data_IF_231143132009
#
_entry.id   IF_231143132009
#
_cell.length_a   1.000
_cell.length_b   1.000
_cell.length_c   1.000
_cell.angle_alpha   90.00
_cell.angle_beta   90.00
_cell.angle_gamma   90.00
#
_symmetry.space_group_name_H-M   'P 1'
#
loop_
_entity.id
_entity.type
_entity.pdbx_description
1 polymer ?
#
# COMPACT_ATOMS: atom_id res chain seq x y z
N UNK A 1 4.41 -6.87 -11.15
CA UNK A 1 3.80 -5.56 -11.34
C UNK A 1 4.89 -4.43 -10.66
N UNK A 2 4.87 -3.14 -11.50
CA UNK A 2 5.69 -2.08 -10.76
C UNK A 2 5.37 -0.51 -11.50
N UNK A 3 5.24 -0.16 -10.18
CA UNK A 3 4.79 1.40 -10.25
C UNK A 3 5.57 2.47 -9.79
N UNK A 4 6.00 3.79 -10.62
CA UNK A 4 6.59 4.78 -10.11
C UNK A 4 6.29 6.11 -10.15
N UNK A 5 6.16 6.23 -8.96
CA UNK A 5 5.60 7.97 -8.81
C UNK A 5 6.74 9.17 -8.19
N UNK A 6 6.50 9.97 -8.69
CA UNK A 6 7.16 11.02 -8.23
C UNK A 6 6.78 11.34 -6.79
N UNK A 7 8.20 12.14 -6.08
CA UNK A 7 7.99 11.94 -4.51
C UNK A 7 6.83 13.10 -4.19
N UNK A 8 6.12 14.33 -5.19
CA UNK A 8 5.07 15.00 -4.84
C UNK A 8 3.76 14.15 -4.31
N UNK A 9 3.83 12.93 -5.25
CA UNK A 9 2.46 11.88 -5.14
C UNK A 9 2.78 11.34 -4.42
N UNK A 10 4.01 10.13 -4.59
CA UNK A 10 4.06 9.37 -4.12
C UNK A 10 4.91 9.46 -2.44
N UNK A 11 5.09 10.92 -1.81
CA UNK A 11 5.34 10.96 -0.30
C UNK A 11 6.22 9.67 0.23
N UNK A 12 7.22 9.14 -0.10
CA UNK A 12 7.53 8.16 0.08
C UNK A 12 8.32 8.54 1.86
N UNK A 13 7.93 7.85 2.75
CA UNK A 13 8.70 7.75 4.29
C UNK A 13 9.81 7.75 4.07
N UNK A 14 10.54 9.02 4.60
CA UNK A 14 11.87 9.77 4.68
C UNK A 14 12.93 8.57 5.15
N UNK A 15 12.28 7.52 5.90
CA UNK A 15 13.07 5.94 6.34
C UNK A 15 13.36 4.83 5.40
N UNK A 16 12.64 5.28 4.46
CA UNK A 16 12.53 4.19 3.48
C UNK A 16 14.30 5.16 2.29
N UNK A 17 14.61 6.25 3.11
CA UNK A 17 15.84 6.58 2.26
C UNK A 17 17.01 6.39 3.38
N UNK A 18 17.02 5.89 4.37
CA UNK A 18 17.98 6.24 5.09
C UNK A 18 19.79 5.25 5.22
N UNK A 19 19.42 4.27 4.02
CA UNK A 19 20.58 2.88 3.52
C UNK A 19 21.37 4.24 2.62
N UNK A 20 20.87 5.59 3.03
CA UNK A 20 21.76 6.26 2.01
C UNK A 20 23.07 6.98 2.58
N UNK A 21 22.96 6.75 4.24
CA UNK A 21 24.58 7.41 4.16
C UNK A 21 26.17 7.32 4.65
N UNK A 22 25.80 5.45 3.45
CA UNK A 22 27.12 5.47 3.44
C UNK A 22 27.22 4.36 1.83
N UNK A 23 26.03 4.06 1.30
CA UNK A 23 26.18 3.20 -0.12
C UNK A 23 25.96 3.70 -1.32
N UNK A 24 27.10 3.63 -2.21
CA UNK A 24 27.13 4.27 -3.41
C UNK A 24 26.69 3.29 -4.04
N UNK A 25 24.87 2.63 -3.93
CA UNK A 25 24.40 1.98 -4.72
C UNK A 25 23.56 2.92 -5.69
N UNK A 26 24.05 2.60 -7.19
CA UNK A 26 23.49 3.01 -8.34
C UNK A 26 21.97 2.70 -8.02
N UNK A 27 21.08 4.20 -7.80
CA UNK A 27 19.72 4.28 -7.81
C UNK A 27 19.46 4.89 -9.57
N UNK A 28 18.81 4.07 -9.80
CA UNK A 28 18.14 4.22 -11.29
C UNK A 28 17.23 5.65 -11.36
N UNK A 29 17.12 6.32 -12.47
CA UNK A 29 16.46 7.16 -12.58
C UNK A 29 14.53 6.63 -12.96
N UNK A 30 13.80 7.38 -13.08
CA UNK A 30 12.34 6.19 -13.82
C UNK A 30 12.29 5.70 -14.91
N UNK A 31 13.06 6.75 -15.97
CA UNK A 31 12.77 6.26 -17.08
C UNK A 31 13.48 4.77 -17.35
N UNK A 32 15.03 4.46 -16.79
CA UNK A 32 16.00 3.45 -16.69
C UNK A 32 15.52 2.47 -16.38
N UNK A 33 14.45 2.59 -14.79
CA UNK A 33 13.18 1.84 -13.92
C UNK A 33 12.34 1.21 -15.56
N UNK A 34 12.10 1.68 -16.03
CA UNK A 34 10.53 2.01 -17.24
C UNK A 34 11.68 0.89 -17.86
N UNK A 35 12.77 0.88 -18.47
CA UNK A 35 13.34 0.21 -19.33
C UNK A 35 14.13 -1.02 -19.22
N UNK A 36 14.46 -1.29 -17.55
CA UNK A 36 14.61 -2.44 -16.92
C UNK A 36 13.26 -3.25 -17.01
N UNK A 37 12.43 -2.65 -16.40
CA UNK A 37 11.30 -3.30 -16.90
C UNK A 37 10.77 -3.78 -18.66
N UNK A 38 11.20 -3.20 -19.23
CA UNK A 38 10.77 -3.88 -20.43
C UNK A 38 11.74 -5.09 -21.05
N UNK A 39 12.97 -4.88 -20.70
CA UNK A 39 13.84 -5.63 -20.58
C UNK A 39 13.55 -7.07 -19.88
N UNK A 40 12.97 -7.18 -18.70
CA UNK A 40 12.97 -8.42 -17.83
C UNK A 40 11.38 -8.65 -18.31
N UNK A 41 10.62 -7.83 -18.80
CA UNK A 41 9.12 -8.45 -19.20
C UNK A 41 8.86 -8.11 -20.38
N UNK A 42 9.05 -8.58 -21.61
CA UNK A 42 8.84 -8.66 -23.06
C UNK A 42 7.26 -8.47 -23.09
N UNK A 43 6.28 -8.54 -22.08
CA UNK A 43 4.87 -8.33 -22.60
C UNK A 43 4.43 -7.55 -21.81
N UNK A 44 4.82 -6.60 -21.39
CA UNK A 44 4.63 -5.82 -20.61
C UNK A 44 3.71 -3.84 -20.97
N UNK A 45 2.67 -3.98 -20.33
CA UNK A 45 1.69 -3.11 -20.60
C UNK A 45 1.77 -2.11 -19.64
N UNK A 46 2.26 -0.49 -19.89
CA UNK A 46 2.51 0.56 -19.24
C UNK A 46 1.40 1.47 -19.52
N UNK A 47 1.15 2.01 -18.28
CA UNK A 47 0.11 3.44 -18.14
C UNK A 47 0.70 4.44 -17.47
N UNK A 48 1.15 5.64 -19.06
CA UNK A 48 1.80 6.62 -18.61
C UNK A 48 1.18 7.59 -18.14
N UNK A 49 1.85 8.77 -16.94
CA UNK A 49 1.00 9.81 -16.73
C UNK A 49 1.55 10.97 -16.45
N UNK A 50 1.11 11.80 -16.08
CA UNK A 50 2.16 13.18 -16.08
C UNK A 50 3.40 13.08 -15.49
N UNK A 51 4.22 13.91 -15.69
CA UNK A 51 5.79 13.94 -15.19
C UNK A 51 6.62 12.75 -15.39
N UNK A 52 6.06 11.57 -16.13
CA UNK A 52 7.04 10.47 -16.11
C UNK A 52 6.64 9.51 -14.80
N UNK A 53 5.51 9.61 -14.65
CA UNK A 53 4.75 8.89 -13.69
C UNK A 53 4.33 7.67 -14.38
N UNK A 54 3.80 6.43 -13.81
CA UNK A 54 3.86 5.02 -15.01
C UNK A 54 3.17 4.02 -13.89
N UNK A 55 2.18 3.24 -14.28
CA UNK A 55 2.11 1.97 -14.02
C UNK A 55 2.12 0.41 -14.93
N UNK A 56 2.97 -0.25 -14.48
CA UNK A 56 3.38 -1.09 -15.90
C UNK A 56 2.76 -2.52 -14.66
N UNK A 57 2.08 -3.14 -15.41
CA UNK A 57 2.26 -4.75 -15.61
C UNK A 57 2.45 -5.73 -16.55
N UNK A 58 2.77 -6.77 -16.23
CA UNK A 58 2.80 -8.01 -17.20
C UNK A 58 2.05 -9.10 -16.48
N UNK A 59 2.21 -10.64 -17.26
CA UNK A 59 1.29 -11.55 -16.84
C UNK A 59 2.07 -12.67 -16.88
N UNK A 60 3.61 -12.37 -17.06
CA UNK A 60 4.47 -13.11 -17.04
C UNK A 60 4.85 -13.59 -15.48
N UNK A 61 5.03 -14.54 -15.29
CA UNK A 61 5.40 -15.41 -13.70
C UNK A 61 3.81 -14.95 -12.78
N UNK A 62 2.75 -15.09 -13.28
CA UNK A 62 1.39 -14.67 -12.53
C UNK A 62 1.47 -16.03 -11.71
N UNK A 63 1.41 -15.86 -10.39
CA UNK A 63 1.14 -16.72 -9.16
C UNK A 63 -0.31 -17.28 -9.09
N UNK A 64 -0.43 -18.58 -9.99
CA UNK A 64 -2.01 -19.08 -9.71
C UNK A 64 -2.81 -19.10 -8.58
N UNK A 65 -2.07 -19.10 -7.26
CA UNK A 65 -2.70 -19.12 -5.81
C UNK A 65 -3.49 -17.49 -6.08
N UNK A 66 -2.18 -16.21 -6.08
CA UNK A 66 -2.34 -15.33 -5.56
C UNK A 66 -2.72 -13.96 -7.38
N UNK A 67 -3.68 -14.52 -8.22
CA UNK A 67 -3.63 -13.88 -9.60
C UNK A 67 -3.48 -12.38 -9.69
N UNK A 68 -3.11 -11.93 -10.55
CA UNK A 68 -2.63 -10.49 -10.69
C UNK A 68 -3.83 -9.96 -11.79
N UNK A 69 -4.41 -8.58 -11.21
CA UNK A 69 -5.89 -8.02 -12.36
C UNK A 69 -5.64 -6.68 -12.26
N UNK A 70 -5.83 -5.76 -13.34
CA UNK A 70 -5.94 -4.48 -13.23
C UNK A 70 -7.38 -4.27 -13.90
N UNK A 71 -8.15 -2.96 -13.19
CA UNK A 71 -9.08 -2.23 -13.79
C UNK A 71 -9.27 -0.82 -13.48
N UNK A 72 -9.74 -0.13 -14.61
CA UNK A 72 -9.55 1.32 -14.58
C UNK A 72 -10.91 1.75 -14.47
N UNK A 73 -11.56 2.94 -13.85
CA UNK A 73 -12.60 3.14 -13.58
C UNK A 73 -12.38 4.50 -13.13
N UNK A 74 -12.94 5.16 -13.77
CA UNK A 74 -13.75 6.87 -13.66
C UNK A 74 -12.22 7.32 -13.32
N UNK A 75 -11.08 7.41 -14.41
CA UNK A 75 -9.49 7.36 -14.13
C UNK A 75 -9.31 7.38 -13.10
N UNK A 76 -9.19 5.91 -12.48
CA UNK A 76 -8.80 5.22 -11.20
C UNK A 76 -8.69 3.91 -11.71
N UNK A 77 -6.84 3.53 -11.20
CA UNK A 77 -6.87 2.58 -11.40
C UNK A 77 -6.26 2.16 -10.70
N UNK A 78 -6.21 0.43 -10.73
CA UNK A 78 -6.07 -0.47 -9.45
C UNK A 78 -5.43 -1.54 -9.89
N UNK A 79 -3.99 -2.19 -9.80
CA UNK A 79 -3.74 -3.37 -10.01
C UNK A 79 -4.36 -4.35 -7.99
N UNK A 80 -4.24 -4.73 -8.48
CA UNK A 80 -4.74 -6.14 -7.59
C UNK A 80 -4.03 -7.05 -7.30
N UNK A 81 -3.49 -7.86 -6.76
CA UNK A 81 -2.60 -9.38 -6.66
C UNK A 81 -3.63 -10.20 -5.45
N UNK A 82 -3.83 -10.70 -5.84
CA UNK A 82 -4.50 -12.14 -4.78
C UNK A 82 -6.19 -12.51 -4.70
N UNK A 83 -6.61 -12.74 -3.50
CA UNK A 83 -8.17 -13.35 -3.47
C UNK A 83 -8.59 -12.75 -2.29
N UNK A 84 -9.67 -12.11 -2.32
CA UNK A 84 -10.98 -11.53 -1.00
C UNK A 84 -11.39 -12.70 -0.82
N UNK A 85 -11.43 -13.16 0.34
CA UNK A 85 -12.50 -14.09 0.85
C UNK A 85 -13.69 -13.92 1.06
N UNK A 86 -14.23 -12.40 1.47
CA UNK A 86 -15.80 -12.09 1.84
C UNK A 86 -16.11 -11.29 0.57
N UNK A 87 -16.11 -11.30 -0.41
CA UNK A 87 -16.08 -10.76 -1.54
C UNK A 87 -17.77 -10.72 -1.84
N UNK A 88 -18.57 -11.58 -1.53
CA UNK A 88 -20.06 -11.45 -1.29
C UNK A 88 -20.50 -10.18 -0.85
N UNK A 89 -20.29 -10.25 1.04
CA UNK A 89 -20.59 -9.22 1.53
C UNK A 89 -20.24 -7.40 1.34
N UNK A 90 -19.08 -7.92 0.55
CA UNK A 90 -18.19 -6.39 0.09
C UNK A 90 -19.03 -6.27 -1.18
N UNK A 91 -19.48 -7.06 -1.88
CA UNK A 91 -20.43 -6.45 -3.30
C UNK A 91 -21.72 -6.04 -3.07
N UNK A 92 -22.47 -7.14 -1.59
CA UNK A 92 -23.68 -6.33 -1.40
C UNK A 92 -23.57 -5.29 -0.80
N UNK A 93 -22.65 -5.06 0.49
CA UNK A 93 -21.79 -3.52 1.04
C UNK A 93 -21.96 -2.10 0.10
N UNK A 94 -21.32 -2.37 -0.72
CA UNK A 94 -20.56 -1.44 -1.83
C UNK A 94 -21.89 -1.25 -3.51
N UNK A 95 -23.12 -2.55 -3.44
CA UNK A 95 -23.82 -2.40 -4.54
C UNK A 95 -23.54 -2.69 -5.86
N UNK A 96 -22.41 -3.41 -5.72
CA UNK A 96 -21.83 -4.36 -6.79
C UNK A 96 -22.63 -5.40 -7.53
N UNK A 97 -22.29 -5.35 -8.76
CA UNK A 97 -22.84 -7.26 -9.69
C UNK A 97 -22.20 -8.04 -8.76
N UNK A 98 -22.82 -9.43 -9.48
CA UNK A 98 -21.82 -10.59 -8.85
C UNK A 98 -20.62 -10.96 -9.51
N UNK A 99 -20.73 -10.07 -11.10
CA UNK A 99 -18.93 -10.42 -11.72
C UNK A 99 -18.07 -9.20 -11.57
N UNK A 100 -18.25 -8.37 -10.58
CA UNK A 100 -17.12 -7.27 -9.70
C UNK A 100 -16.27 -8.30 -9.21
N UNK A 101 -14.95 -7.77 -9.98
CA UNK A 101 -13.34 -8.51 -9.37
C UNK A 101 -13.35 -7.71 -8.22
N UNK A 102 -12.41 -8.28 -7.62
CA UNK A 102 -11.75 -7.45 -6.11
C UNK A 102 -11.37 -6.28 -6.68
N UNK A 103 -10.31 -6.01 -7.57
CA UNK A 103 -10.14 -4.90 -8.13
C UNK A 103 -11.29 -3.98 -7.91
N UNK A 104 -12.19 -3.50 -8.76
CA UNK A 104 -13.64 -3.02 -8.70
C UNK A 104 -14.27 -2.95 -7.11
N UNK A 105 -14.00 -3.90 -6.15
CA UNK A 105 -14.10 -3.70 -5.00
C UNK A 105 -13.50 -2.42 -4.10
N UNK A 106 -12.37 -2.89 -4.72
CA UNK A 106 -11.16 -1.57 -4.30
C UNK A 106 -11.63 -0.60 -4.95
N UNK A 107 -11.83 -0.28 -5.77
CA UNK A 107 -12.19 1.12 -6.20
C UNK A 107 -13.41 1.70 -6.09
N UNK A 108 -14.68 0.91 -5.29
CA UNK A 108 -15.69 1.26 -4.58
C UNK A 108 -15.69 1.83 -3.74
N UNK A 109 -14.72 0.63 -2.49
CA UNK A 109 -13.94 1.12 -1.46
C UNK A 109 -13.38 2.32 -1.33
N UNK A 110 -12.30 2.73 -1.92
CA UNK A 110 -12.01 4.17 -2.44
C UNK A 110 -12.31 5.11 -2.41
N UNK A 111 -13.71 5.14 -3.38
CA UNK A 111 -14.47 6.27 -4.06
C UNK A 111 -15.56 6.37 -2.45
N UNK A 112 -15.06 5.61 -1.99
CA UNK A 112 -16.41 5.60 -0.29
C UNK A 112 -15.54 6.61 0.72
N UNK A 113 -14.32 6.23 0.50
CA UNK A 113 -12.76 7.14 1.67
C UNK A 113 -13.40 8.22 0.81
N UNK A 114 -13.25 8.58 -0.51
CA UNK A 114 -12.71 9.99 -0.89
C UNK A 114 -13.87 11.08 -0.77
N UNK A 115 -15.39 10.31 -1.14
CA UNK A 115 -16.40 10.75 -1.26
C UNK A 115 -17.21 11.07 -0.07
N UNK A 116 -17.46 10.26 0.93
CA UNK A 116 -18.02 10.22 2.31
C UNK A 116 -17.33 10.78 3.34
N UNK A 117 -18.21 11.50 3.91
CA UNK A 117 -17.25 12.50 5.14
C UNK A 117 -17.04 11.64 6.45
N UNK A 118 -16.19 11.89 6.95
CA UNK A 118 -14.88 11.53 7.61
C UNK A 118 -14.92 9.89 7.76
N UNK A 119 -14.52 9.12 6.81
CA UNK A 119 -14.97 7.77 6.84
C UNK A 119 -13.15 7.67 7.29
N UNK A 120 -12.64 7.16 8.38
CA UNK A 120 -11.53 6.88 8.37
C UNK A 120 -10.91 5.58 7.67
N UNK A 121 -9.47 5.59 6.79
CA UNK A 121 -8.74 4.50 5.92
C UNK A 121 -8.47 2.96 6.32
N UNK A 122 -8.25 3.05 7.99
CA UNK A 122 -8.52 1.83 8.35
C UNK A 122 -9.89 1.39 8.60
N UNK A 123 -10.96 1.92 8.81
CA UNK A 123 -12.26 1.20 8.60
C UNK A 123 -12.61 0.29 7.34
N UNK A 124 -12.37 1.05 6.30
CA UNK A 124 -12.83 0.46 5.01
C UNK A 124 -11.48 -0.79 4.73
N UNK A 125 -10.50 -0.73 5.12
CA UNK A 125 -9.91 -1.69 4.96
C UNK A 125 -9.68 -3.17 5.83
N UNK A 126 -10.18 -2.33 7.07
CA UNK A 126 -10.21 -3.43 8.14
C UNK A 126 -11.42 -4.87 7.55
N UNK A 127 -12.43 -4.19 6.78
CA UNK A 127 -13.44 -5.13 6.10
C UNK A 127 -12.82 -6.11 5.32
N UNK A 128 -11.36 -5.72 4.73
CA UNK A 128 -10.80 -6.62 3.75
C UNK A 128 -10.62 -8.19 4.10
N UNK A 129 -10.87 -9.16 3.54
CA UNK A 129 -10.67 -10.49 4.25
C UNK A 129 -10.26 -11.33 3.23
N UNK A 130 -8.87 -12.12 3.31
CA UNK A 130 -8.15 -12.82 2.62
C UNK A 130 -6.63 -12.30 1.76
N UNK A 131 -6.04 -12.87 1.31
CA UNK A 131 -5.15 -12.64 0.92
C UNK A 131 -4.55 -11.80 -0.39
N UNK A 132 -3.64 -10.62 0.00
CA UNK A 132 -3.55 -9.30 -1.43
C UNK A 132 -2.57 -9.09 -0.69
N UNK A 133 -2.15 -7.55 -2.27
CA UNK A 133 -1.91 -6.25 -2.23
C UNK A 133 -2.01 -5.94 -3.02
N UNK A 134 -2.34 -4.45 -3.05
CA UNK A 134 -2.77 -3.68 -4.37
C UNK A 134 -2.45 -2.43 -4.13
N UNK A 135 -2.49 -1.93 -5.61
CA UNK A 135 -1.95 -0.59 -5.53
C UNK A 135 -2.92 -0.09 -6.87
N UNK A 136 -3.52 1.43 -5.89
CA UNK A 136 -4.43 1.68 -6.59
C UNK A 136 -4.09 3.73 -6.89
N UNK A 137 -4.49 4.07 -7.83
CA UNK A 137 -3.92 5.46 -7.89
C UNK A 137 -5.50 6.50 -9.03
N UNK A 138 -5.80 7.23 -8.36
CA UNK A 138 -6.48 7.92 -8.60
C UNK A 138 -5.85 9.36 -9.33
N UNK A 139 -6.14 9.28 -10.83
CA UNK A 139 -4.93 10.17 -11.48
C UNK A 139 -5.29 11.85 -11.35
N UNK A 140 -7.15 12.27 -11.10
CA UNK A 140 -7.66 13.19 -11.06
C UNK A 140 -7.25 14.02 -9.86
N UNK A 141 -7.37 13.42 -8.83
CA UNK A 141 -7.21 13.30 -7.35
C UNK A 141 -5.12 13.30 -6.70
N UNK A 142 -4.51 12.62 -7.68
CA UNK A 142 -3.14 12.91 -7.44
C UNK A 142 -3.08 11.83 -6.16
N UNK A 143 -4.00 11.24 -6.16
CA UNK A 143 -3.70 10.18 -4.60
C UNK A 143 -3.55 8.65 -5.00
N UNK A 144 -2.05 8.27 -4.17
CA UNK A 144 -1.81 6.91 -4.14
C UNK A 144 -2.46 5.95 -3.05
N UNK A 145 -2.72 4.83 -3.10
CA UNK A 145 -3.40 4.18 -2.12
C UNK A 145 -2.47 2.42 -2.48
N UNK A 146 -1.83 2.25 -1.28
CA UNK A 146 -0.96 0.82 -1.28
C UNK A 146 -1.84 0.36 -0.11
N UNK A 147 -1.75 -1.19 0.03
CA UNK A 147 -2.06 -1.94 1.19
C UNK A 147 -1.69 -3.46 0.80
N UNK A 148 -1.39 -4.12 1.95
CA UNK A 148 -1.11 -5.78 1.85
C UNK A 148 -1.93 -5.98 2.97
N UNK A 149 -1.96 -7.89 2.70
CA UNK A 149 -2.88 -8.35 3.81
C UNK A 149 -2.00 -8.25 4.85
N UNK A 150 -3.14 -8.91 5.88
CA UNK A 150 -2.15 -9.19 7.31
C UNK A 150 -0.68 -10.29 7.87
N UNK A 151 -1.40 -11.40 6.81
CA UNK A 151 -0.14 -12.33 6.67
C UNK A 151 1.20 -11.99 5.66
N UNK A 152 1.12 -10.65 4.94
CA UNK A 152 2.38 -10.65 4.11
C UNK A 152 2.21 -11.83 2.97
N UNK A 153 0.97 -12.75 3.28
CA UNK A 153 0.89 -14.19 1.75
C UNK A 153 0.89 -13.48 0.72
N UNK A 154 0.29 -12.22 0.10
CA UNK A 154 1.40 -11.61 -1.36
C UNK A 154 2.27 -10.48 -1.28
N UNK A 155 3.44 -10.71 -1.85
CA UNK A 155 4.31 -9.82 -1.98
C UNK A 155 4.19 -8.39 -2.41
N UNK A 156 4.69 -7.83 -1.63
CA UNK A 156 4.91 -6.54 -2.33
C UNK A 156 5.92 -5.36 -1.60
N UNK A 157 6.27 -4.83 -2.09
CA UNK A 157 7.74 -4.11 -2.17
C UNK A 157 7.41 -2.71 -2.54
N UNK A 158 8.22 -2.00 -2.10
CA UNK A 158 8.23 -0.51 -1.77
C UNK A 158 9.77 -0.04 -1.38
N UNK A 159 10.20 1.24 -2.50
CA UNK A 159 11.39 1.94 -2.03
C UNK A 159 11.48 2.88 -2.71
N UNK A 160 12.88 3.69 -2.91
CA UNK A 160 13.06 5.23 -3.66
C UNK A 160 13.95 5.08 -4.47
N UNK A 161 13.58 5.51 -5.66
CA UNK A 161 14.51 5.88 -6.70
C UNK A 161 15.40 7.14 -6.84
N UNK A 162 16.39 7.04 -7.62
CA UNK A 162 17.15 7.94 -7.29
C UNK A 162 16.74 9.82 -7.23
N UNK A 163 16.12 9.68 -7.51
CA UNK A 163 15.54 11.22 -7.77
C UNK A 163 13.67 11.46 -6.65
N UNK A 164 14.13 10.64 -5.81
CA UNK A 164 13.33 10.32 -4.36
C UNK A 164 11.86 9.94 -4.62
N UNK A 165 11.68 9.17 -5.89
CA UNK A 165 10.51 8.52 -6.28
C UNK A 165 9.91 7.62 -5.87
N UNK A 166 8.59 7.40 -5.59
CA UNK A 166 8.16 6.35 -4.80
C UNK A 166 8.22 5.18 -5.97
N UNK A 167 8.76 4.03 -5.56
CA UNK A 167 8.91 2.99 -6.52
C UNK A 167 8.29 1.59 -5.93
N UNK A 168 7.25 0.95 -6.10
CA UNK A 168 6.52 -0.16 -5.86
C UNK A 168 6.86 -1.61 -6.75
N UNK A 169 6.46 -2.58 -6.08
CA UNK A 169 6.80 -3.83 -6.92
C UNK A 169 6.58 -5.11 -6.45
N UNK A 170 5.86 -5.75 -6.94
CA UNK A 170 5.74 -7.48 -6.44
C UNK A 170 6.95 -8.31 -6.38
N UNK A 171 8.01 -8.04 -7.47
CA UNK A 171 8.93 -8.80 -7.54
C UNK A 171 10.45 -8.38 -6.95
N UNK A 172 10.70 -8.90 -6.03
CA UNK A 172 12.05 -8.09 -5.14
C UNK A 172 13.44 -8.18 -5.67
N UNK A 173 13.79 -9.02 -7.19
CA UNK A 173 14.60 -8.56 -7.83
C UNK A 173 14.88 -7.54 -8.54
N UNK A 174 13.46 -7.32 -9.22
CA UNK A 174 13.33 -5.75 -10.05
C UNK A 174 13.21 -4.82 -8.92
N UNK A 175 12.76 -4.77 -7.87
CA UNK A 175 12.88 -3.56 -6.96
C UNK A 175 14.34 -3.33 -6.60
N UNK A 176 14.69 -4.39 -6.17
CA UNK A 176 16.22 -4.04 -6.25
C UNK A 176 17.29 -3.54 -6.83
N UNK A 177 17.19 -4.56 -8.42
CA UNK A 177 17.77 -3.73 -9.41
C UNK A 177 17.29 -1.77 -9.68
N UNK A 178 16.00 -1.77 -9.24
CA UNK A 178 14.97 -0.22 -9.45
C UNK A 178 15.89 0.77 -8.42
N UNK A 179 15.93 0.40 -6.99
CA UNK A 179 16.33 0.92 -6.09
C UNK A 179 17.82 0.93 -5.44
N UNK A 180 18.30 -0.13 -5.55
CA UNK A 180 19.47 -0.28 -4.86
C UNK A 180 19.51 -0.91 -3.86
N UNK A 181 19.73 -0.28 -2.64
CA UNK A 181 19.39 -0.67 -0.82
C UNK A 181 18.72 0.04 -0.38
N UNK A 182 17.84 0.64 -1.36
CA UNK A 182 17.00 1.37 -0.65
C UNK A 182 15.23 1.17 -0.77
N UNK A 183 15.08 0.14 -0.60
CA UNK A 183 14.01 -0.87 -0.78
C UNK A 183 13.62 -1.77 0.76
N UNK A 184 12.67 -2.49 0.85
CA UNK A 184 12.12 -2.96 1.89
C UNK A 184 10.82 -3.48 1.14
N UNK A 185 10.18 -4.81 2.37
CA UNK A 185 9.09 -5.34 1.99
C UNK A 185 8.10 -4.00 2.69
N UNK A 186 6.74 -4.15 1.88
CA UNK A 186 5.66 -3.55 2.73
C UNK A 186 4.88 -4.29 3.62
N UNK A 187 4.81 -3.04 4.68
CA UNK A 187 4.45 -3.91 6.13
C UNK A 187 3.57 -4.44 5.98
N UNK A 188 3.23 -5.70 6.38
CA UNK A 188 1.31 -6.84 6.24
C UNK A 188 0.80 -5.75 7.46
N UNK A 189 -0.97 -6.38 7.21
CA UNK A 189 -1.68 -5.08 8.09
C UNK A 189 -1.46 -4.04 7.71
N UNK A 190 -1.02 -3.12 6.97
CA UNK A 190 -1.09 -2.09 6.54
C UNK A 190 -1.32 -1.53 5.21
N UNK A 191 -1.85 0.00 5.38
CA UNK A 191 -2.09 0.52 4.49
C UNK A 191 -1.52 2.02 3.69
N UNK A 192 -1.05 2.33 2.98
CA UNK A 192 -0.30 3.88 2.80
C UNK A 192 -0.98 4.60 1.50
N UNK A 193 -1.50 6.16 1.95
CA UNK A 193 -2.15 6.73 1.35
C UNK A 193 -1.73 8.06 1.37
N UNK A 194 -1.24 8.19 0.04
CA UNK A 194 -0.74 10.15 -0.30
C UNK A 194 -1.28 11.42 0.56
N UNK A 195 -0.78 11.48 1.64
CA UNK A 195 -1.39 12.62 2.49
C UNK A 195 -1.59 11.90 3.87
N UNK A 196 -2.15 11.31 4.04
CA UNK A 196 -2.53 10.38 5.10
C UNK A 196 -0.81 9.43 5.91
N UNK A 197 -0.22 9.55 5.07
CA UNK A 197 0.98 8.01 5.88
C UNK A 197 0.34 6.81 5.50
N UNK A 198 1.59 6.32 6.21
CA UNK A 198 1.49 4.61 6.45
C UNK A 198 0.86 4.51 7.80
N UNK A 199 -0.72 3.82 7.68
CA UNK A 199 -1.36 3.23 9.10
C UNK A 199 -1.67 1.56 8.95
N UNK A 200 -1.38 0.96 10.15
CA UNK A 200 -1.55 -0.63 10.56
C UNK A 200 -3.28 -0.52 11.19
N UNK A 201 -3.89 -1.28 9.73
CA UNK A 201 -5.28 -1.33 10.20
C UNK A 201 -6.12 -2.25 11.24
N UNK A 202 -5.10 -2.92 11.65
CA UNK A 202 -5.41 -3.80 13.06
C UNK A 202 -4.71 -2.81 14.26
N UNK A 203 -4.35 -2.12 14.24
CA UNK A 203 -3.70 -1.15 15.35
C UNK A 203 -3.56 0.39 14.63
N UNK A 204 -4.59 1.24 14.27
CA UNK A 204 -4.65 2.53 13.84
C UNK A 204 -4.49 3.13 14.54
N UNK A 205 -4.54 3.27 15.89
CA UNK A 205 -4.15 4.26 16.77
C UNK A 205 -2.61 4.19 17.78
N UNK A 206 -2.34 3.34 17.08
CA UNK A 206 -0.22 3.44 17.06
C UNK A 206 0.77 3.47 15.84
N UNK A 207 1.81 4.52 15.75
CA UNK A 207 2.52 4.74 15.26
C UNK A 207 3.08 3.14 13.98
N UNK A 208 3.57 3.46 13.61
CA UNK A 208 4.35 2.45 12.36
C UNK A 208 5.58 3.19 12.66
N UNK A 209 6.70 2.35 13.12
CA UNK A 209 8.00 3.03 12.65
C UNK A 209 8.92 2.01 11.93
N UNK A 210 9.72 2.83 11.53
CA UNK A 210 10.92 2.65 11.22
C UNK A 210 12.17 2.03 11.92
N UNK A 211 12.35 0.73 11.64
CA UNK A 211 14.07 -0.25 12.46
C UNK A 211 14.43 -0.19 11.86
N UNK A 212 15.79 0.19 11.55
CA UNK A 212 17.01 -0.72 11.09
C UNK A 212 17.12 -1.37 11.58
N UNK A 213 17.07 -2.95 10.51
CA UNK A 213 18.44 -4.40 11.23
C UNK A 213 19.23 -3.97 10.70
N UNK A 214 20.50 -4.48 11.39
CA UNK A 214 21.96 -4.56 10.75
C UNK A 214 22.23 -5.85 10.35
N UNK A 215 22.73 -6.40 9.49
CA UNK A 215 23.07 -7.53 8.79
C UNK A 215 24.42 -8.38 9.38
N UNK A 216 24.54 -9.43 9.28
CA UNK A 216 25.53 -10.05 10.14
C UNK A 216 27.05 -9.56 10.19
N UNK A 217 27.22 -8.75 8.72
CA UNK A 217 28.23 -7.94 8.93
C UNK A 217 28.76 -6.56 9.66
N UNK A 218 27.16 -6.03 10.44
CA UNK A 218 27.11 -4.76 11.41
C UNK A 218 26.83 -3.67 9.94
N UNK A 219 26.65 -3.55 8.75
CA UNK A 219 26.18 -2.87 8.09
C UNK A 219 24.76 -2.92 8.28
N UNK A 220 24.09 -1.40 8.23
CA UNK A 220 22.79 -0.86 8.11
C UNK A 220 21.92 -1.73 7.21
N UNK A 221 21.85 -3.32 7.41
CA UNK A 221 21.05 -4.04 6.31
C UNK A 221 19.84 -3.83 5.89
N UNK A 222 18.80 -3.18 6.25
CA UNK A 222 17.82 -2.94 5.68
C UNK A 222 16.88 -2.57 6.65
N UNK A 223 15.56 -1.15 6.20
CA UNK A 223 15.05 -0.64 7.45
C UNK A 223 13.53 -1.50 6.83
N UNK A 224 13.05 -1.83 7.74
CA UNK A 224 11.34 -2.46 8.08
C UNK A 224 10.47 -1.76 8.96
N UNK A 225 9.49 -1.34 8.74
CA UNK A 225 8.44 -1.22 9.04
C UNK A 225 7.63 -2.00 10.45
N UNK A 226 7.14 -1.85 11.06
CA UNK A 226 7.21 -2.67 11.79
C UNK A 226 5.83 -1.29 13.00
N UNK A 227 5.11 -1.90 14.06
CA UNK A 227 3.77 -1.19 14.95
C UNK A 227 4.51 -1.16 16.18
N UNK A 228 4.40 0.29 16.36
CA UNK A 228 5.07 0.31 18.10
C UNK A 228 3.93 0.38 18.90
N UNK A 229 3.33 -0.93 19.65
CA UNK A 229 2.18 -1.07 20.24
C UNK A 229 2.60 -0.52 21.30
N UNK A 230 3.18 0.20 22.01
CA UNK A 230 4.18 1.33 22.98
C UNK A 230 3.26 3.13 23.04
N UNK A 231 3.61 3.23 21.61
CA UNK A 231 3.06 4.39 21.42
C UNK A 231 1.77 4.89 20.60
N UNK A 232 0.26 5.05 21.44
CA UNK A 232 -0.62 5.09 20.84
C UNK A 232 -0.75 6.99 20.58
N UNK A 233 -1.73 7.01 19.40
CA UNK A 233 -1.83 8.30 19.43
C UNK A 233 -2.71 8.85 20.54
N UNK A 234 -2.67 10.30 20.73
CA UNK A 234 -3.68 10.65 21.57
C UNK A 234 -5.30 11.19 20.63
N UNK A 235 -6.58 10.40 20.93
CA UNK A 235 -7.62 9.77 20.34
C UNK A 235 -8.50 10.27 21.77
N UNK A 236 -9.39 10.94 21.10
CA UNK A 236 -10.74 11.11 21.80
C UNK A 236 -11.52 10.18 21.63
N UNK A 237 -12.12 9.16 22.99
CA UNK A 237 -12.89 8.70 22.78
C UNK A 237 -14.12 8.70 21.86
N UNK A 238 -14.60 7.86 20.99
CA UNK A 238 -15.93 7.88 19.88
C UNK A 238 -16.55 6.92 20.58
N UNK A 239 -17.67 6.99 20.89
CA UNK A 239 -18.62 6.88 21.29
C UNK A 239 -19.41 6.41 19.60
N UNK A 240 -19.51 5.14 19.44
CA UNK A 240 -19.89 4.73 17.87
C UNK A 240 -21.35 4.54 18.21
N UNK A 241 -22.39 4.71 17.21
CA UNK A 241 -23.37 4.73 17.29
C UNK A 241 -24.26 3.53 17.73
N UNK A 242 -22.69 2.27 17.62
CA UNK A 242 -24.07 1.02 18.47
C UNK A 242 -24.19 0.46 19.67
N UNK A 243 -23.26 2.17 20.79
CA UNK A 243 -23.02 1.75 22.11
C UNK A 243 -24.65 2.24 22.18
N UNK A 244 -25.25 1.04 23.17
CA UNK A 244 -26.43 1.14 23.64
C UNK A 244 -26.18 1.59 24.73
N UNK A 245 -27.39 2.52 24.75
CA UNK A 245 -27.43 3.96 25.87
C UNK A 245 -28.08 3.34 27.20
N UNK A 246 -28.11 2.23 27.14
CA UNK A 246 -28.26 1.03 28.42
C UNK A 246 -27.14 0.71 29.41
N UNK A 247 -26.09 1.69 30.35
CA UNK A 247 -24.92 1.22 30.55
C UNK A 247 -24.81 2.26 31.65
N UNK A 248 -24.87 1.14 32.73
CA UNK A 248 -25.15 1.68 34.46
C UNK A 248 -24.25 3.07 34.54
N UNK A 249 -24.80 3.73 35.49
CA UNK A 249 -24.30 4.81 36.56
C UNK A 249 -23.56 4.12 37.31
N UNK A 250 -22.18 4.24 37.24
CA UNK A 250 -21.55 3.87 38.56
C UNK A 250 -21.57 5.04 39.58
N UNK A 251 -22.10 4.68 40.31
CA UNK A 251 -22.08 5.21 41.78
C UNK A 251 -20.85 5.56 42.50
N UNK A 252 -20.20 6.54 42.46
CA UNK A 252 -19.15 6.87 43.39
C UNK A 252 -19.71 6.70 44.75
N UNK A 253 -18.78 5.74 45.37
CA UNK A 253 -19.29 5.65 47.01
C UNK A 253 -18.07 6.33 47.54
N UNK A 254 -18.69 6.76 48.54
CA UNK A 254 -17.84 8.02 49.50
C UNK A 254 -16.57 6.77 50.29
#
# INVERSE_FOLDING_TARGET
MLTVFEKSIGKPPQELSLPLAGSSGLKNTRQEIAEIFRSWRSDSTFYNFRNGNFLALSREDQNPVHPRSIVVMDDIFCIFSGVLDNTCDLRRYYGLSRQATEAMIIIEAYKVLRDRAPYPPDQVIKELEGKFAFILFDSKASVLLLARDRDGSVQLHWGTAADGSLVCSDNPNLISAACGKCYTPFPPGCIFMSGTGLICFDHPLHKVRAIAREDDEGNTGAVIFQVDLFTRFPSIPRTGSAANWAGATAVEGE
#
